data_IF_088921116027
#
_entry.id   IF_088921116027
#
_cell.length_a   1.000
_cell.length_b   1.000
_cell.length_c   1.000
_cell.angle_alpha   90.00
_cell.angle_beta   90.00
_cell.angle_gamma   90.00
#
_symmetry.space_group_name_H-M   'P 1'
#
loop_
_entity.id
_entity.type
_entity.pdbx_description
1 polymer ?
#
# COMPACT_ATOMS: atom_id res chain seq x y z
N UNK A 1 4.20 13.81 -24.76
CA UNK A 1 2.94 12.72 -24.48
C UNK A 1 3.25 11.75 -24.66
N UNK A 2 3.23 10.47 -23.88
CA UNK A 2 3.52 9.41 -23.80
C UNK A 2 2.26 8.60 -23.89
N UNK A 3 2.00 7.88 -24.63
CA UNK A 3 1.13 6.92 -24.88
C UNK A 3 1.23 5.22 -24.30
N UNK A 4 2.16 5.22 -23.21
CA UNK A 4 2.42 4.19 -22.43
C UNK A 4 1.88 4.31 -20.87
N UNK A 5 0.62 3.40 -20.48
CA UNK A 5 0.11 3.18 -19.30
C UNK A 5 1.48 3.42 -18.01
N UNK A 6 2.15 2.82 -18.30
CA UNK A 6 3.46 2.69 -17.40
C UNK A 6 4.49 4.07 -17.50
N UNK A 7 4.29 4.62 -18.11
CA UNK A 7 4.79 6.27 -18.48
C UNK A 7 4.19 6.82 -17.14
N UNK A 8 2.45 7.14 -17.54
CA UNK A 8 1.69 7.80 -17.48
C UNK A 8 1.42 7.48 -15.63
N UNK A 9 1.75 6.08 -15.40
CA UNK A 9 1.82 5.37 -13.88
C UNK A 9 2.90 5.96 -12.86
N UNK A 10 3.63 5.66 -13.49
CA UNK A 10 4.90 6.28 -13.00
C UNK A 10 5.41 7.78 -12.48
N UNK A 11 4.78 8.19 -13.41
CA UNK A 11 4.91 9.83 -13.50
C UNK A 11 3.87 10.54 -12.59
N UNK A 12 2.84 9.67 -12.59
CA UNK A 12 1.50 10.11 -11.64
C UNK A 12 2.37 9.96 -9.98
N UNK A 13 2.62 8.67 -9.61
CA UNK A 13 3.22 8.21 -8.67
C UNK A 13 4.80 9.18 -8.30
N UNK A 14 5.18 9.14 -8.85
CA UNK A 14 6.97 9.67 -8.64
C UNK A 14 6.98 11.63 -9.41
N UNK A 15 6.41 11.70 -9.79
CA UNK A 15 6.28 13.51 -10.70
C UNK A 15 6.95 13.36 -11.93
N UNK A 16 7.78 12.28 -12.05
CA UNK A 16 8.94 12.03 -12.96
C UNK A 16 8.54 11.00 -13.96
N UNK A 17 9.36 11.57 -15.45
CA UNK A 17 9.42 10.82 -16.25
C UNK A 17 10.66 9.43 -16.36
N UNK A 18 9.98 8.35 -16.62
CA UNK A 18 11.44 6.92 -16.36
C UNK A 18 11.69 7.13 -17.65
N UNK A 19 13.36 7.46 -17.60
CA UNK A 19 13.92 7.90 -18.71
C UNK A 19 14.12 6.34 -19.28
N UNK A 20 14.07 5.40 -18.74
CA UNK A 20 13.92 4.26 -19.39
C UNK A 20 13.06 3.22 -19.97
N UNK A 21 12.47 3.89 -21.07
CA UNK A 21 11.22 3.51 -21.51
C UNK A 21 10.91 1.73 -21.62
N UNK A 22 12.04 1.05 -20.88
CA UNK A 22 12.03 -0.54 -21.29
C UNK A 22 10.83 -1.24 -20.07
N UNK A 23 10.53 -1.80 -20.26
CA UNK A 23 9.22 -3.17 -19.82
C UNK A 23 10.04 -3.60 -18.43
N UNK A 24 11.37 -3.55 -18.57
CA UNK A 24 11.78 -4.32 -16.83
C UNK A 24 12.74 -3.31 -16.60
N UNK A 25 12.59 -2.03 -16.50
CA UNK A 25 14.00 -1.37 -15.92
C UNK A 25 13.00 -1.01 -14.59
N UNK A 26 13.76 -0.75 -13.28
CA UNK A 26 12.78 -0.47 -12.03
C UNK A 26 12.63 1.13 -11.91
N UNK A 27 12.12 1.65 -11.08
CA UNK A 27 11.87 3.00 -11.18
C UNK A 27 13.10 3.30 -10.72
N UNK A 28 12.85 4.70 -11.32
CA UNK A 28 14.62 5.70 -10.82
C UNK A 28 14.15 6.81 -9.85
N UNK A 29 13.24 6.82 -9.75
CA UNK A 29 12.38 7.97 -8.65
C UNK A 29 11.65 6.72 -7.06
N UNK A 30 11.79 7.28 -6.10
CA UNK A 30 10.40 6.81 -5.03
C UNK A 30 9.43 7.65 -5.70
N UNK A 31 8.36 6.86 -5.14
CA UNK A 31 7.06 7.00 -5.48
C UNK A 31 7.15 7.91 -4.32
N UNK A 32 5.91 8.46 -4.14
CA UNK A 32 5.60 9.61 -3.17
C UNK A 32 4.75 8.86 -1.76
N UNK A 33 4.73 7.84 -1.95
CA UNK A 33 4.18 6.83 -0.79
C UNK A 33 5.41 6.33 -0.22
N UNK A 34 6.71 5.75 -1.27
CA UNK A 34 7.99 6.23 -0.33
C UNK A 34 8.84 6.87 0.36
N UNK A 35 8.54 8.12 0.13
CA UNK A 35 9.06 9.02 0.26
C UNK A 35 8.53 9.45 1.85
N UNK A 36 7.23 9.27 2.02
CA UNK A 36 6.60 9.28 3.26
C UNK A 36 6.65 8.65 4.15
N UNK A 37 7.45 7.09 3.78
CA UNK A 37 7.98 5.88 4.41
C UNK A 37 8.90 6.22 4.87
N UNK A 38 9.92 6.93 4.05
CA UNK A 38 11.50 7.27 4.77
C UNK A 38 11.50 8.31 5.50
N UNK A 39 10.37 9.76 5.53
CA UNK A 39 9.84 10.57 6.71
C UNK A 39 9.32 10.25 8.14
N UNK A 40 8.85 8.96 8.03
CA UNK A 40 7.64 8.58 8.88
C UNK A 40 8.35 7.43 9.55
N UNK A 41 9.34 6.89 8.67
CA UNK A 41 9.76 5.32 9.48
C UNK A 41 8.54 4.47 8.38
N UNK A 42 9.61 3.12 8.16
CA UNK A 42 8.64 1.93 7.38
C UNK A 42 7.48 1.43 7.94
N UNK A 43 7.48 1.77 9.36
CA UNK A 43 6.68 1.11 10.66
C UNK A 43 5.83 2.15 11.20
N UNK A 44 4.63 2.22 11.54
CA UNK A 44 4.37 2.74 12.79
C UNK A 44 4.84 1.82 13.81
N UNK A 45 5.74 3.03 15.13
CA UNK A 45 6.42 2.86 16.06
C UNK A 45 5.60 1.88 16.83
N UNK A 46 4.74 1.98 17.65
CA UNK A 46 3.69 1.48 18.23
C UNK A 46 3.19 -0.01 17.84
N UNK A 47 2.84 -0.06 16.89
CA UNK A 47 1.70 -0.97 16.68
C UNK A 47 2.40 -1.96 15.21
N UNK A 48 3.62 -1.90 14.79
CA UNK A 48 4.36 -2.27 13.36
C UNK A 48 3.62 -2.05 12.18
N UNK A 49 2.30 -1.17 12.09
CA UNK A 49 1.26 -1.35 10.86
C UNK A 49 2.68 -0.54 9.65
N UNK A 50 2.64 -1.32 8.57
CA UNK A 50 3.08 -0.27 7.52
C UNK A 50 2.91 1.23 7.43
N UNK A 51 3.96 2.18 6.87
CA UNK A 51 3.77 3.62 6.36
C UNK A 51 3.58 3.57 5.30
N UNK A 52 3.68 2.90 4.22
CA UNK A 52 2.54 2.59 3.29
C UNK A 52 1.92 1.33 2.82
N UNK A 53 1.22 1.47 2.05
CA UNK A 53 0.70 0.14 1.85
C UNK A 53 -0.05 0.26 0.71
N UNK A 54 0.14 -0.32 -0.47
CA UNK A 54 -0.62 -1.06 -1.82
C UNK A 54 -1.49 -2.14 -2.19
N UNK A 55 -2.29 -1.19 -2.51
CA UNK A 55 -3.72 -2.70 -3.43
C UNK A 55 -3.57 -2.35 -4.58
N UNK A 56 -2.86 -3.59 -5.26
CA UNK A 56 -3.03 -3.75 -6.83
C UNK A 56 -2.14 -3.28 -7.06
N UNK A 57 -1.41 -3.72 -8.12
CA UNK A 57 -0.81 -3.94 -9.38
C UNK A 57 -0.43 -2.24 -9.55
N UNK A 58 0.43 -1.13 -9.05
CA UNK A 58 0.76 -0.19 -9.73
C UNK A 58 2.42 0.12 -9.99
N UNK A 59 2.74 0.67 -11.19
CA UNK A 59 4.05 0.92 -11.65
C UNK A 59 4.45 2.19 -11.19
N UNK A 60 5.85 1.96 -10.92
CA UNK A 60 6.61 3.15 -10.31
C UNK A 60 5.84 3.32 -8.69
N UNK A 61 5.66 2.29 -8.07
CA UNK A 61 5.44 1.99 -6.15
C UNK A 61 6.62 1.50 -5.87
N UNK A 62 7.61 2.14 -6.35
CA UNK A 62 8.74 1.53 -5.50
C UNK A 62 9.89 2.83 -5.21
N UNK A 63 10.59 1.74 -3.74
CA UNK A 63 11.25 3.04 -3.33
C UNK A 63 12.52 3.49 -3.98
N UNK A 64 12.77 2.99 -4.81
CA UNK A 64 14.15 3.43 -5.82
C UNK A 64 15.56 3.58 -5.09
N UNK A 65 15.79 4.61 -5.09
CA UNK A 65 17.03 5.13 -4.29
C UNK A 65 17.17 5.29 -2.53
N UNK A 66 15.95 4.93 -2.43
CA UNK A 66 15.85 5.53 -0.95
C UNK A 66 15.94 3.89 -0.61
N UNK A 67 15.78 2.42 -1.54
CA UNK A 67 15.85 1.24 -0.86
C UNK A 67 14.84 0.89 -0.82
N UNK A 68 14.53 -0.66 -0.75
CA UNK A 68 13.60 -1.55 -0.56
C UNK A 68 12.63 -1.46 0.51
N UNK A 69 13.14 -0.90 1.86
CA UNK A 69 12.61 -0.52 2.97
C UNK A 69 11.37 -0.14 3.22
N UNK A 70 11.30 1.23 2.46
CA UNK A 70 10.52 2.09 1.91
C UNK A 70 9.65 2.31 0.40
N UNK A 71 9.69 0.51 -0.07
CA UNK A 71 8.81 0.68 -0.63
C UNK A 71 7.43 0.34 -0.18
N UNK A 72 6.49 -0.20 -0.91
CA UNK A 72 4.68 -0.42 -0.28
C UNK A 72 4.47 -1.51 0.26
N UNK A 73 4.22 -2.10 1.19
CA UNK A 73 4.06 -3.24 1.84
C UNK A 73 2.59 -3.47 0.80
N UNK A 74 2.82 -5.30 0.21
CA UNK A 74 1.71 -5.77 0.01
C UNK A 74 0.91 -6.69 0.31
N UNK A 75 -0.51 -6.11 0.60
CA UNK A 75 -0.78 -7.55 1.53
C UNK A 75 -1.66 -8.28 1.13
N UNK A 76 -1.84 -8.35 -1.01
CA UNK A 76 -1.88 -9.50 -1.25
C UNK A 76 -0.97 -10.86 -1.65
N UNK A 77 0.20 -10.05 -1.24
CA UNK A 77 0.60 -11.78 -0.78
C UNK A 77 0.90 -12.52 0.57
N UNK A 78 -0.04 -13.40 0.48
CA UNK A 78 -0.29 -13.77 2.01
C UNK A 78 1.07 -14.20 2.98
N UNK A 79 2.06 -14.37 2.36
CA UNK A 79 3.42 -14.69 2.89
C UNK A 79 3.75 -13.70 3.96
N UNK A 80 2.94 -12.50 3.56
CA UNK A 80 3.49 -11.23 4.41
C UNK A 80 2.71 -10.99 5.12
N UNK A 81 1.66 -11.21 5.73
CA UNK A 81 0.82 -11.38 6.73
C UNK A 81 1.20 -12.77 7.50
N UNK A 82 1.55 -13.75 7.36
CA UNK A 82 1.73 -15.21 8.00
C UNK A 82 2.82 -15.69 8.31
N UNK A 83 3.27 -15.76 9.40
CA UNK A 83 4.88 -16.42 9.18
C UNK A 83 4.73 -17.58 9.23
N UNK A 84 5.98 -18.09 8.47
CA UNK A 84 6.24 -19.49 8.38
C UNK A 84 6.60 -20.27 9.29
N UNK A 85 7.37 -20.00 10.22
CA UNK A 85 7.52 -20.79 11.09
C UNK A 85 6.76 -20.07 12.89
N UNK A 86 6.67 -20.91 13.54
CA UNK A 86 6.19 -21.41 14.53
C UNK A 86 6.55 -19.80 15.75
N UNK A 87 5.54 -18.92 15.84
CA UNK A 87 5.80 -17.63 16.68
C UNK A 87 6.57 -17.98 17.83
N UNK A 88 6.71 -18.65 18.98
CA UNK A 88 7.95 -19.04 19.68
C UNK A 88 9.30 -18.95 18.98
N UNK A 89 9.45 -20.01 18.47
CA UNK A 89 10.89 -19.62 17.00
C UNK A 89 10.83 -18.25 16.46
N UNK A 90 9.95 -17.86 16.25
CA UNK A 90 10.28 -16.26 15.79
C UNK A 90 10.57 -15.35 16.87
N UNK A 91 10.02 -15.60 17.79
CA UNK A 91 10.48 -14.39 18.71
C UNK A 91 12.29 -14.57 19.11
N UNK A 92 12.52 -15.73 19.39
CA UNK A 92 13.58 -16.49 20.16
C UNK A 92 14.72 -16.01 18.49
N UNK A 93 14.15 -16.08 17.40
CA UNK A 93 15.08 -15.97 16.17
C UNK A 93 15.30 -13.78 16.42
N UNK A 94 14.45 -13.41 16.55
CA UNK A 94 14.43 -11.54 16.79
C UNK A 94 15.55 -11.10 17.78
N UNK A 95 15.16 -11.76 19.18
CA UNK A 95 15.73 -11.70 20.18
C UNK A 95 17.73 -11.88 19.85
N UNK A 96 17.88 -12.81 19.16
CA UNK A 96 19.04 -13.41 18.58
C UNK A 96 19.61 -11.96 17.23
N UNK A 97 18.78 -12.27 16.89
CA UNK A 97 19.13 -10.91 15.79
C UNK A 97 19.58 -9.78 16.42
N UNK A 98 18.61 -9.46 17.01
CA UNK A 98 19.20 -8.27 18.23
C UNK A 98 20.50 -8.23 18.67
N UNK A 99 20.70 -9.02 19.52
CA UNK A 99 22.05 -9.60 19.97
C UNK A 99 23.28 -9.80 19.29
N UNK A 100 22.95 -10.11 17.81
CA UNK A 100 23.69 -10.11 16.82
C UNK A 100 23.97 -8.58 16.05
N UNK A 101 22.78 -8.20 15.85
CA UNK A 101 22.94 -6.73 15.75
C UNK A 101 23.54 -5.82 16.05
N UNK A 102 23.51 -5.54 17.70
CA UNK A 102 24.41 -5.23 18.66
C UNK A 102 25.66 -5.18 19.01
N UNK A 103 26.27 -6.86 18.45
CA UNK A 103 26.90 -7.30 18.49
C UNK A 103 28.31 -6.18 16.83
N UNK A 104 26.95 -6.64 16.01
CA UNK A 104 27.91 -6.21 14.47
C UNK A 104 27.92 -4.77 14.67
N UNK A 105 27.32 -3.74 15.39
CA UNK A 105 27.50 -2.33 15.14
C UNK A 105 29.09 -2.55 15.53
N UNK A 106 29.85 -3.16 16.41
CA UNK A 106 31.24 -2.58 16.54
C UNK A 106 32.27 -3.22 15.26
N UNK A 107 31.30 -3.83 14.13
CA UNK A 107 31.86 -4.49 12.68
C UNK A 107 31.25 -3.79 12.04
N UNK A 108 32.11 -2.37 11.58
CA UNK A 108 31.76 -1.15 10.55
C UNK A 108 31.23 -2.08 9.34
N UNK A 109 29.99 -2.05 8.46
CA UNK A 109 29.71 -2.12 7.21
C UNK A 109 28.15 -2.08 6.87
N UNK A 110 28.13 -1.10 6.68
CA UNK A 110 26.75 0.00 5.26
C UNK A 110 25.89 -1.22 5.07
N UNK A 111 26.08 -2.51 5.11
CA UNK A 111 25.03 -3.85 3.95
C UNK A 111 24.14 -4.18 5.30
N UNK A 112 25.23 -4.80 6.50
CA UNK A 112 24.72 -5.54 7.36
C UNK A 112 23.31 -4.93 8.23
N UNK A 113 23.74 -3.31 8.79
CA UNK A 113 22.78 -2.87 9.14
C UNK A 113 21.03 -2.95 8.32
N UNK A 114 21.14 -2.79 6.87
CA UNK A 114 19.82 -2.80 6.22
C UNK A 114 19.42 -3.54 6.24
N UNK A 115 20.18 -4.58 6.25
CA UNK A 115 19.42 -6.16 6.16
C UNK A 115 18.63 -6.34 7.49
N UNK A 116 19.47 -6.03 9.15
CA UNK A 116 18.85 -6.20 10.38
C UNK A 116 17.92 -5.34 10.29
N UNK A 117 17.45 -3.92 9.77
CA UNK A 117 16.42 -3.08 9.61
C UNK A 117 14.97 -3.84 9.00
N UNK A 118 15.28 -4.08 7.66
CA UNK A 118 14.13 -5.32 7.14
C UNK A 118 13.47 -6.17 8.19
N UNK A 119 14.20 -7.04 8.26
CA UNK A 119 13.82 -8.04 8.81
C UNK A 119 13.16 -7.41 10.48
N UNK A 120 13.96 -6.46 11.21
CA UNK A 120 12.98 -6.05 12.25
C UNK A 120 11.64 -5.52 11.79
N UNK A 121 11.63 -5.03 10.89
CA UNK A 121 9.93 -4.31 9.88
C UNK A 121 9.08 -5.46 9.48
N UNK A 122 9.90 -6.33 9.27
CA UNK A 122 8.77 -7.56 8.92
C UNK A 122 8.30 -7.99 10.04
N UNK A 123 9.38 -8.10 10.94
CA UNK A 123 9.20 -8.83 12.63
C UNK A 123 7.96 -8.13 13.16
N UNK A 124 7.89 -6.49 12.62
CA UNK A 124 6.77 -5.92 13.95
C UNK A 124 5.63 -6.00 13.20
N UNK A 125 5.50 -6.17 11.72
CA UNK A 125 4.11 -6.77 10.84
C UNK A 125 3.62 -8.21 11.47
N UNK A 126 4.13 -8.67 11.98
CA UNK A 126 3.64 -10.04 11.84
C UNK A 126 3.58 -10.77 13.59
N UNK A 127 4.21 -9.73 14.08
CA UNK A 127 4.46 -10.29 15.76
C UNK A 127 3.05 -9.27 16.08
N UNK A 128 3.35 -7.94 16.02
CA UNK A 128 2.63 -6.58 16.87
C UNK A 128 1.46 -6.89 16.32
N UNK A 129 0.12 -6.07 16.44
CA UNK A 129 -1.27 -5.16 16.23
C UNK A 129 -1.31 -5.18 14.77
N UNK A 130 -0.38 -4.84 14.11
CA UNK A 130 -0.64 -4.82 12.92
C UNK A 130 -1.42 -5.13 12.15
N UNK A 131 -1.58 -6.68 12.38
CA UNK A 131 -2.18 -7.74 11.86
C UNK A 131 -4.27 -7.53 11.86
N UNK A 132 -4.34 -6.44 12.89
CA UNK A 132 -5.63 -6.19 13.20
C UNK A 132 -6.12 -5.22 11.79
N UNK A 133 -5.11 -4.29 11.61
CA UNK A 133 -5.44 -3.42 10.52
C UNK A 133 -6.53 -4.06 9.59
N UNK A 134 -5.57 -4.79 8.93
CA UNK A 134 -5.40 -5.86 8.07
C UNK A 134 -7.12 -6.64 7.51
N UNK A 135 -7.44 -7.27 9.44
CA UNK A 135 -8.78 -7.85 9.11
C UNK A 135 -9.80 -7.15 9.34
N UNK A 136 -10.12 -6.55 7.56
CA UNK A 136 -12.05 -6.77 6.74
C UNK A 136 -12.40 -7.63 7.46
N UNK A 137 -12.84 -8.55 7.92
CA UNK A 137 -13.74 -9.73 8.11
C UNK A 137 -14.05 -9.35 9.24
N UNK A 138 -13.92 -8.67 10.19
CA UNK A 138 -14.03 -8.11 11.72
C UNK A 138 -14.99 -7.40 11.70
N UNK A 139 -15.09 -6.64 10.45
CA UNK A 139 -16.33 -5.52 10.22
C UNK A 139 -17.44 -5.96 10.48
N UNK A 140 -18.57 -4.89 10.81
CA UNK A 140 -19.79 -5.39 10.56
C UNK A 140 -20.64 -5.25 9.30
N UNK A 141 -21.43 -6.32 9.32
CA UNK A 141 -22.02 -6.28 7.65
C UNK A 141 -22.58 -4.99 7.65
N UNK A 142 -23.02 -4.24 8.25
CA UNK A 142 -23.77 -2.88 7.77
C UNK A 142 -22.22 -1.92 7.67
N UNK A 143 -21.23 -1.73 7.91
CA UNK A 143 -20.22 -1.25 7.46
C UNK A 143 -19.18 -2.17 6.40
N UNK A 144 -19.91 -3.24 5.97
CA UNK A 144 -19.52 -3.80 4.39
C UNK A 144 -20.52 -3.41 3.54
N UNK A 145 -21.64 -3.14 3.85
CA UNK A 145 -22.95 -3.10 2.62
C UNK A 145 -22.54 -1.21 2.64
N UNK A 146 -21.97 -0.64 3.53
CA UNK A 146 -21.71 0.61 3.07
C UNK A 146 -20.89 1.09 2.01
N UNK A 147 -20.09 0.22 1.93
CA UNK A 147 -18.36 0.27 0.96
C UNK A 147 -19.14 -0.30 -0.43
N UNK A 148 -20.53 -1.07 -0.47
CA UNK A 148 -20.48 -2.51 -1.53
C UNK A 148 -19.71 -3.30 -1.62
N UNK A 149 -19.08 -3.73 -0.09
CA UNK A 149 -17.91 -4.88 -0.32
C UNK A 149 -18.84 -5.75 -0.23
N UNK A 150 -19.03 -6.94 -1.41
CA UNK A 150 -20.15 -8.09 -1.62
C UNK A 150 -18.88 -9.24 -1.51
N UNK A 151 -17.84 -8.82 -2.62
CA UNK A 151 -16.32 -9.89 -2.54
C UNK A 151 -15.25 -9.65 -1.87
N UNK A 152 -14.51 -11.10 -1.82
CA UNK A 152 -13.30 -10.29 -1.47
C UNK A 152 -12.24 -9.46 -2.45
N UNK A 153 -11.44 -8.37 -2.24
CA UNK A 153 -10.63 -7.90 -3.16
C UNK A 153 -11.88 -6.95 -4.23
N UNK A 154 -13.10 -7.27 -4.15
CA UNK A 154 -13.48 -6.01 -4.50
C UNK A 154 -13.27 -4.48 -4.78
N UNK A 155 -13.72 -3.88 -5.19
CA UNK A 155 -13.29 -2.14 -4.48
C UNK A 155 -13.75 -1.30 -3.17
N UNK A 156 -14.99 -1.96 -3.12
CA UNK A 156 -15.71 -1.89 -1.65
C UNK A 156 -14.78 -2.19 -0.47
N UNK A 157 -14.12 -3.48 -0.41
CA UNK A 157 -13.63 -4.41 0.33
C UNK A 157 -12.28 -3.57 0.44
N UNK A 158 -11.32 -3.15 -0.86
CA UNK A 158 -10.16 -2.69 -0.88
C UNK A 158 -10.53 -1.25 -0.60
N UNK A 159 -11.63 0.28 -0.42
CA UNK A 159 -11.51 1.17 0.45
C UNK A 159 -11.57 0.39 1.74
N UNK A 160 -12.48 -0.25 2.41
CA UNK A 160 -12.78 -0.70 3.62
C UNK A 160 -11.29 -0.85 4.71
N UNK A 161 -10.15 -1.63 3.69
CA UNK A 161 -9.34 -1.75 4.30
C UNK A 161 -8.18 -0.83 4.14
N UNK A 162 -8.95 0.33 2.84
CA UNK A 162 -7.57 1.31 2.91
C UNK A 162 -7.80 2.42 4.35
N UNK A 163 -9.90 2.41 4.99
CA UNK A 163 -9.70 3.21 5.63
C UNK A 163 -9.14 2.41 7.26
N UNK A 164 -9.48 1.11 7.66
CA UNK A 164 -8.89 0.50 8.42
C UNK A 164 -7.48 0.68 8.60
N UNK A 165 -6.33 0.69 7.43
CA UNK A 165 -5.20 0.59 7.49
C UNK A 165 -4.97 2.72 8.11
N UNK A 166 -5.27 3.36 7.47
CA UNK A 166 -5.65 4.41 7.88
C UNK A 166 -5.68 4.97 9.97
N UNK A 167 -7.04 3.89 10.28
CA UNK A 167 -7.52 3.91 11.27
C UNK A 167 -6.09 3.48 12.83
N UNK A 168 -5.44 2.92 11.69
CA UNK A 168 -4.34 2.08 12.31
C UNK A 168 -3.24 2.75 12.57
N UNK A 169 -2.67 3.71 11.52
CA UNK A 169 -1.66 4.81 11.70
C UNK A 169 -0.89 4.60 10.51
N UNK A 170 -1.00 4.08 8.97
CA UNK A 170 -0.73 3.89 7.82
C UNK A 170 -1.09 5.56 7.46
N UNK A 171 0.35 6.04 6.72
CA UNK A 171 0.32 7.26 6.48
C UNK A 171 -0.29 7.58 4.91
N UNK A 172 0.20 6.40 3.77
CA UNK A 172 -0.07 6.58 2.68
C UNK A 172 -0.50 5.02 2.00
N UNK A 173 -2.09 5.53 1.53
CA UNK A 173 -2.39 4.27 0.74
C UNK A 173 -2.35 4.18 -0.81
N UNK A 174 -2.47 3.30 -1.56
CA UNK A 174 -2.59 3.80 -2.92
C UNK A 174 -3.47 2.25 -2.78
N UNK A 175 -4.03 2.77 -3.88
CA UNK A 175 -5.43 1.32 -4.18
C UNK A 175 -5.22 1.39 -5.89
N UNK A 176 -5.36 0.66 -6.89
CA UNK A 176 -5.44 0.58 -8.42
C UNK A 176 -6.91 -0.07 -8.68
N UNK A 177 -7.23 0.42 -9.43
CA UNK A 177 -8.84 0.12 -9.91
C UNK A 177 -8.54 0.48 -11.26
N UNK A 178 -8.34 -0.64 -11.96
CA UNK A 178 -7.93 -0.60 -13.71
C UNK A 178 -9.08 -0.63 -14.48
N UNK A 179 -8.70 -1.29 -15.73
CA UNK A 179 -9.66 -1.06 -17.06
C UNK A 179 -10.59 0.11 -17.54
N UNK A 180 -10.17 1.14 -17.08
CA UNK A 180 -10.49 2.42 -17.91
C UNK A 180 -10.10 2.54 -19.27
N UNK A 181 -9.16 2.00 -19.79
CA UNK A 181 -8.64 2.12 -21.15
C UNK A 181 -9.83 1.33 -22.11
N UNK A 182 -10.91 1.63 -22.30
CA UNK A 182 -12.01 1.27 -22.86
C UNK A 182 -12.04 1.96 -24.54
N UNK A 183 -11.80 0.96 -25.60
CA UNK A 183 -11.60 1.17 -26.91
C UNK A 183 -13.01 0.97 -27.80
N UNK A 184 -14.23 0.37 -26.84
CA UNK A 184 -15.48 -0.19 -27.54
C UNK A 184 -16.25 -0.42 -26.18
N UNK A 185 -17.44 0.07 -26.38
CA UNK A 185 -18.52 -0.61 -25.55
C UNK A 185 -18.05 0.45 -23.91
N UNK A 186 -18.28 1.80 -24.08
CA UNK A 186 -17.49 2.52 -23.75
C UNK A 186 -18.39 3.04 -22.66
N UNK A 187 -20.22 2.99 -23.01
CA UNK A 187 -20.74 3.53 -21.81
C UNK A 187 -21.78 2.65 -21.02
N UNK A 188 -21.90 1.17 -22.06
CA UNK A 188 -22.15 0.18 -20.82
C UNK A 188 -20.97 -0.49 -19.69
N UNK A 189 -19.53 0.05 -20.37
CA UNK A 189 -18.29 -0.27 -19.84
C UNK A 189 -18.24 0.19 -18.24
N UNK A 190 -18.63 1.77 -18.47
CA UNK A 190 -18.44 2.88 -17.95
C UNK A 190 -19.61 2.65 -16.42
N UNK A 191 -20.74 2.39 -16.86
CA UNK A 191 -21.81 1.86 -16.21
C UNK A 191 -21.54 0.70 -14.75
N UNK A 192 -20.77 0.06 -15.65
CA UNK A 192 -20.09 -1.32 -14.56
C UNK A 192 -19.18 -0.51 -13.85
N UNK A 193 -18.36 -0.13 -14.32
CA UNK A 193 -17.47 0.21 -13.18
C UNK A 193 -17.57 1.49 -12.47
N UNK A 194 -18.28 2.65 -13.06
CA UNK A 194 -18.27 4.14 -12.16
C UNK A 194 -19.28 3.32 -10.62
N UNK A 195 -20.79 3.06 -10.74
CA UNK A 195 -21.48 2.37 -9.85
C UNK A 195 -20.72 2.09 -8.74
N UNK A 196 -19.49 0.63 -8.59
CA UNK A 196 -19.15 0.29 -7.27
C UNK A 196 -18.16 1.02 -6.52
N UNK A 197 -17.18 2.26 -7.53
CA UNK A 197 -16.32 3.14 -6.59
C UNK A 197 -17.35 4.25 -6.66
N UNK A 198 -17.98 4.75 -6.94
CA UNK A 198 -18.80 5.64 -6.50
C UNK A 198 -19.71 5.30 -5.36
N UNK A 199 -20.05 3.99 -4.86
CA UNK A 199 -20.41 3.81 -3.73
C UNK A 199 -19.40 3.36 -2.66
N UNK A 200 -18.18 2.66 -3.28
CA UNK A 200 -17.03 2.95 -2.31
C UNK A 200 -16.84 3.87 -2.01
N UNK A 201 -16.28 4.97 -2.61
CA UNK A 201 -16.05 6.78 -2.44
C UNK A 201 -17.10 6.81 -1.23
N UNK A 202 -18.38 6.85 -1.53
CA UNK A 202 -19.40 7.44 -0.82
C UNK A 202 -19.20 7.00 0.44
N UNK A 203 -19.13 5.71 0.75
CA UNK A 203 -18.82 5.05 1.85
C UNK A 203 -17.72 5.35 2.71
N UNK A 204 -16.59 5.42 2.22
CA UNK A 204 -15.51 5.73 2.81
C UNK A 204 -15.03 7.16 3.41
N UNK A 205 -16.09 8.29 2.79
CA UNK A 205 -16.55 9.48 3.21
C UNK A 205 -17.25 9.60 4.60
N UNK A 206 -18.02 8.68 4.25
CA UNK A 206 -19.07 8.54 5.18
C UNK A 206 -18.83 7.55 6.61
N UNK A 207 -18.28 6.77 6.56
CA UNK A 207 -16.99 6.07 7.61
C UNK A 207 -16.21 7.11 8.40
N UNK A 208 -15.28 7.79 7.26
CA UNK A 208 -14.19 8.72 7.90
C UNK A 208 -15.10 10.02 8.89
N UNK A 209 -16.44 10.06 8.44
CA UNK A 209 -17.34 11.15 8.86
C UNK A 209 -17.60 10.49 10.52
N UNK A 210 -18.11 9.38 10.13
CA UNK A 210 -18.91 8.93 11.73
C UNK A 210 -17.67 8.28 12.42
N UNK A 211 -16.52 8.27 12.24
CA UNK A 211 -15.46 8.51 13.11
C UNK A 211 -14.41 9.02 13.27
N UNK A 212 -14.58 10.10 13.13
CA UNK A 212 -14.37 11.49 13.03
C UNK A 212 -12.77 11.52 12.72
N UNK A 213 -12.82 11.06 11.67
CA UNK A 213 -11.27 10.73 10.39
C UNK A 213 -11.24 12.17 9.44
N UNK A 214 -12.43 12.55 9.06
CA UNK A 214 -12.73 13.54 7.39
C UNK A 214 -11.47 14.53 7.93
N UNK A 215 -11.48 14.78 9.08
CA UNK A 215 -10.20 16.19 9.00
C UNK A 215 -8.75 15.45 9.44
N UNK A 216 -7.92 13.98 8.73
CA UNK A 216 -7.17 13.80 9.24
C UNK A 216 -6.49 12.46 7.88
N UNK A 217 -7.83 12.79 7.01
CA UNK A 217 -7.50 11.75 5.85
C UNK A 217 -7.77 12.62 4.29
N UNK A 218 -6.74 12.75 3.82
CA UNK A 218 -6.81 12.99 2.11
C UNK A 218 -7.14 12.02 1.49
N UNK A 219 -7.83 12.10 0.47
CA UNK A 219 -9.01 10.78 -0.34
C UNK A 219 -7.93 11.68 -2.06
N UNK A 220 -7.62 11.38 -2.28
CA UNK A 220 -7.06 11.74 -3.59
C UNK A 220 -7.54 10.71 -5.00
N UNK A 221 -8.43 11.02 -5.91
CA UNK A 221 -8.76 9.94 -6.67
C UNK A 221 -8.39 10.80 -8.06
N UNK A 222 -7.47 9.40 -9.11
CA UNK A 222 -6.52 10.25 -10.46
C UNK A 222 -6.82 9.24 -11.08
N UNK A 223 -6.24 9.33 -12.43
CA UNK A 223 -5.28 8.88 -13.64
C UNK A 223 -4.53 8.70 -14.35
N UNK A 224 -3.81 8.12 -14.52
CA UNK A 224 -2.55 8.34 -15.47
C UNK A 224 -2.59 9.26 -17.07
N UNK A 225 -4.30 8.78 -17.80
CA UNK A 225 -4.47 9.38 -19.06
C UNK A 225 -5.71 10.03 -19.33
N UNK A 226 -5.35 10.75 -20.16
CA UNK A 226 -6.84 11.75 -20.42
C UNK A 226 -7.33 10.36 -21.82
N UNK A 227 -8.99 11.29 -21.89
CA UNK A 227 -9.47 10.49 -23.14
C UNK A 227 -9.76 12.01 -24.18
N UNK A 228 -9.59 11.24 -25.35
CA UNK A 228 -9.83 11.85 -26.69
C UNK A 228 -10.70 12.45 -26.90
N UNK A 229 -11.36 13.48 -27.66
CA UNK A 229 -12.45 14.16 -27.78
C UNK A 229 -13.25 13.45 -28.87
N UNK A 230 -14.29 12.73 -28.57
CA UNK A 230 -15.06 12.27 -30.16
C UNK A 230 -15.35 13.27 -31.14
#
# INVERSE_FOLDING_TARGET
KDSSHRQGTHFMMTGHYNPERTTTSMAKYPSFGSIVSAVYGANHPQNGVPTYVKQGKIEGDEGAWLGGAFKPFDPSNKDNLTPRIEIDRFSNRKQLLGAIGSAAKDISGTGAESVGFYKGQAYDVILGSAKDAFATDKETEQTKALYGSEKANDIGEQMLLARRLVQHGTKFVTLHYGGWDMHSNISDALKKRVSPIDKAIAGFLEDLDQRGLSNKVLLVVTGEFGRTKI
#
